data_IF_491368690840
#
_entry.id   IF_491368690840
#
_cell.length_a   1.000
_cell.length_b   1.000
_cell.length_c   1.000
_cell.angle_alpha   90.00
_cell.angle_beta   90.00
_cell.angle_gamma   90.00
#
_symmetry.space_group_name_H-M   'P 1'
#
loop_
_entity.id
_entity.type
_entity.pdbx_description
1 polymer ?
#
# COMPACT_ATOMS: atom_id res chain seq x y z
N UNK A 1 -29.71 3.78 -14.24
CA UNK A 1 -28.49 4.28 -15.86
C UNK A 1 -27.10 2.91 -14.97
N UNK A 2 -27.30 2.25 -16.22
CA UNK A 2 -26.49 0.64 -16.49
C UNK A 2 -25.03 1.11 -17.18
N UNK A 3 -24.20 0.08 -17.05
CA UNK A 3 -23.13 0.15 -18.01
C UNK A 3 -22.94 0.02 -19.83
N UNK A 4 -22.48 0.37 -20.06
CA UNK A 4 -22.65 0.58 -21.63
C UNK A 4 -21.18 0.46 -22.25
N UNK A 5 -21.30 -0.30 -23.36
CA UNK A 5 -20.02 -0.44 -23.81
C UNK A 5 -18.92 0.82 -24.37
N UNK A 6 -17.61 0.76 -24.24
CA UNK A 6 -17.26 2.24 -24.30
C UNK A 6 -16.84 2.08 -25.44
N UNK A 7 -17.07 3.52 -25.99
CA UNK A 7 -17.22 4.74 -27.01
C UNK A 7 -16.42 4.10 -28.58
N UNK A 8 -15.12 3.71 -27.94
CA UNK A 8 -14.70 3.01 -29.12
C UNK A 8 -14.73 2.06 -29.48
N UNK A 9 -15.08 0.87 -28.87
CA UNK A 9 -16.23 -0.48 -29.37
C UNK A 9 -17.59 -0.34 -29.72
N UNK A 10 -17.77 0.43 -29.32
CA UNK A 10 -19.14 0.75 -30.11
C UNK A 10 -18.82 1.17 -31.79
N UNK A 11 -18.07 1.51 -32.03
CA UNK A 11 -17.33 2.18 -33.27
C UNK A 11 -16.32 1.67 -33.88
N UNK A 12 -16.31 0.23 -33.22
CA UNK A 12 -15.55 -0.67 -33.51
C UNK A 12 -15.56 -1.14 -35.43
N UNK A 13 -14.59 -1.49 -36.17
CA UNK A 13 -14.82 -2.30 -37.73
C UNK A 13 -15.24 -3.55 -37.41
N UNK A 14 -14.66 -4.12 -36.05
CA UNK A 14 -15.17 -5.53 -35.76
C UNK A 14 -16.85 -5.53 -35.11
N UNK A 15 -17.20 -5.92 -36.26
CA UNK A 15 -18.90 -6.48 -35.42
C UNK A 15 -18.59 -7.46 -34.28
N UNK A 16 -18.24 -8.40 -34.12
CA UNK A 16 -18.32 -9.16 -32.86
C UNK A 16 -18.11 -8.29 -31.66
N UNK A 17 -16.99 -7.25 -31.88
CA UNK A 17 -16.85 -6.32 -30.42
C UNK A 17 -17.82 -5.39 -30.31
N UNK A 18 -18.70 -5.29 -31.40
CA UNK A 18 -20.03 -3.77 -31.50
C UNK A 18 -21.04 -4.94 -30.09
N UNK A 19 -21.13 -6.61 -30.93
CA UNK A 19 -21.75 -7.20 -30.05
C UNK A 19 -21.89 -7.87 -28.82
N UNK A 20 -20.69 -6.97 -28.08
CA UNK A 20 -20.60 -7.12 -26.33
C UNK A 20 -21.90 -6.01 -26.15
N UNK A 21 -23.06 -6.88 -25.04
CA UNK A 21 -23.91 -6.02 -24.32
C UNK A 21 -24.06 -6.11 -22.72
N UNK A 22 -24.77 -4.96 -22.52
CA UNK A 22 -25.13 -4.92 -20.61
C UNK A 22 -26.85 -4.78 -20.62
N UNK A 23 -27.45 -5.87 -20.06
CA UNK A 23 -28.37 -5.73 -19.81
C UNK A 23 -28.95 -5.58 -17.92
N UNK A 24 -29.22 -4.47 -17.67
CA UNK A 24 -29.75 -3.57 -16.13
C UNK A 24 -30.51 -5.20 -15.74
N UNK A 25 -31.02 -5.73 -14.78
CA UNK A 25 -31.65 -6.56 -14.31
C UNK A 25 -32.49 -6.11 -13.10
N UNK A 26 -33.68 -6.50 -12.32
CA UNK A 26 -34.32 -5.54 -11.57
C UNK A 26 -33.79 -5.75 -10.08
N UNK A 27 -32.76 -6.68 -9.89
CA UNK A 27 -32.43 -6.95 -8.47
C UNK A 27 -31.01 -5.71 -8.04
N UNK A 28 -30.71 -4.73 -9.03
CA UNK A 28 -29.34 -4.62 -8.99
C UNK A 28 -28.18 -4.72 -9.57
N UNK A 29 -28.56 -6.23 -9.95
CA UNK A 29 -27.78 -7.31 -10.85
C UNK A 29 -27.73 -6.55 -12.24
N UNK A 30 -26.59 -7.49 -12.92
CA UNK A 30 -26.78 -6.95 -14.63
C UNK A 30 -25.90 -8.23 -15.10
N UNK A 31 -26.63 -8.49 -16.45
CA UNK A 31 -25.51 -9.50 -17.26
C UNK A 31 -24.74 -8.76 -18.48
N UNK A 32 -23.66 -9.24 -18.36
CA UNK A 32 -22.83 -8.82 -19.44
C UNK A 32 -22.60 -10.18 -20.18
N UNK A 33 -22.78 -9.50 -21.69
CA UNK A 33 -22.57 -11.05 -22.79
C UNK A 33 -21.88 -10.31 -23.54
N UNK A 34 -20.49 -11.03 -23.55
CA UNK A 34 -19.58 -10.88 -24.69
C UNK A 34 -19.05 -11.80 -25.98
N UNK A 35 -19.31 -11.49 -27.21
CA UNK A 35 -18.83 -12.42 -28.01
C UNK A 35 -17.56 -13.28 -27.83
N UNK A 36 -17.94 -14.69 -28.27
CA UNK A 36 -16.77 -15.11 -28.24
C UNK A 36 -15.36 -14.84 -28.72
N UNK A 37 -14.06 -15.18 -28.15
CA UNK A 37 -12.84 -14.58 -28.73
C UNK A 37 -12.31 -12.48 -29.16
N UNK A 38 -13.56 -11.94 -27.83
CA UNK A 38 -13.28 -10.90 -28.39
C UNK A 38 -13.22 -10.38 -26.77
N UNK A 39 -12.43 -9.24 -26.62
CA UNK A 39 -12.80 -7.91 -25.39
C UNK A 39 -13.72 -7.29 -25.14
N UNK A 40 -14.62 -6.81 -24.37
CA UNK A 40 -15.20 -5.70 -24.18
C UNK A 40 -15.16 -4.75 -22.79
N UNK A 41 -15.24 -3.45 -22.93
CA UNK A 41 -15.33 -2.84 -21.66
C UNK A 41 -16.14 -1.86 -21.79
N UNK A 42 -16.90 -2.07 -20.64
CA UNK A 42 -17.98 -1.54 -20.35
C UNK A 42 -17.56 -0.15 -19.17
N UNK A 43 -18.70 0.86 -19.41
CA UNK A 43 -18.26 1.84 -18.79
C UNK A 43 -19.81 2.44 -18.20
N UNK A 44 -19.15 2.98 -16.70
CA UNK A 44 -20.57 3.03 -15.99
C UNK A 44 -20.72 4.86 -16.13
N UNK A 45 -20.91 5.91 -16.33
CA UNK A 45 -21.39 6.96 -15.47
C UNK A 45 -21.18 7.24 -14.23
N UNK A 46 -20.48 7.99 -13.83
CA UNK A 46 -21.20 8.27 -12.20
C UNK A 46 -20.92 9.88 -12.32
N UNK A 47 -21.53 10.02 -11.11
CA UNK A 47 -21.81 11.40 -11.01
C UNK A 47 -21.48 11.77 -9.47
N UNK A 48 -20.07 12.51 -9.13
CA UNK A 48 -19.69 12.98 -7.96
C UNK A 48 -18.46 12.95 -8.45
N UNK A 49 -17.47 13.57 -7.18
CA UNK A 49 -16.00 13.24 -7.09
C UNK A 49 -15.80 12.00 -6.64
N UNK A 50 -14.68 11.67 -7.70
CA UNK A 50 -14.21 9.90 -7.20
C UNK A 50 -13.15 10.36 -6.29
N UNK A 51 -13.77 9.19 -5.19
CA UNK A 51 -12.89 9.22 -4.18
C UNK A 51 -11.56 9.43 -4.53
N UNK A 52 -10.66 10.09 -2.80
CA UNK A 52 -9.28 10.05 -3.04
C UNK A 52 -8.71 9.38 -3.13
N UNK A 53 -7.06 8.93 -3.79
CA UNK A 53 -6.53 8.30 -3.91
C UNK A 53 -6.19 6.83 -4.34
N UNK A 54 -7.55 6.43 -5.36
CA UNK A 54 -7.90 5.00 -6.07
C UNK A 54 -5.89 5.54 -6.98
N UNK A 55 -5.57 4.48 -6.58
CA UNK A 55 -3.73 4.25 -7.48
C UNK A 55 -4.19 3.51 -8.34
N UNK A 56 -3.50 3.85 -9.69
CA UNK A 56 -3.73 2.92 -10.72
C UNK A 56 -4.05 1.64 -10.70
N UNK A 57 -3.44 0.80 -9.53
CA UNK A 57 -3.93 -0.67 -9.24
C UNK A 57 -5.02 -0.87 -9.02
N UNK A 58 -5.95 0.47 -7.44
CA UNK A 58 -7.27 0.35 -7.17
C UNK A 58 -7.94 0.46 -8.82
N UNK A 59 -8.10 1.00 -9.65
CA UNK A 59 -8.67 1.25 -10.91
C UNK A 59 -8.26 0.09 -11.92
N UNK A 60 -7.18 -0.68 -12.10
CA UNK A 60 -7.49 -1.80 -12.18
C UNK A 60 -7.97 -3.07 -12.30
N UNK A 61 -9.20 -3.11 -10.62
CA UNK A 61 -9.44 -3.78 -10.34
C UNK A 61 -8.93 -5.06 -9.78
N UNK A 62 -7.36 -4.67 -9.51
CA UNK A 62 -6.80 -6.07 -9.51
C UNK A 62 -6.82 -5.95 -7.80
N UNK A 63 -6.79 -7.07 -7.35
CA UNK A 63 -6.78 -7.74 -5.72
C UNK A 63 -5.60 -6.82 -5.01
N UNK A 64 -5.91 -5.60 -4.43
CA UNK A 64 -5.14 -5.10 -3.40
C UNK A 64 -4.07 -6.29 -2.62
N UNK A 65 -2.72 -7.01 -2.69
CA UNK A 65 -2.00 -7.72 -2.32
C UNK A 65 -1.36 -6.91 -1.24
N UNK A 66 -1.63 -7.66 0.00
CA UNK A 66 -1.12 -7.31 1.53
C UNK A 66 0.39 -7.71 1.38
N UNK A 67 1.49 -7.04 0.88
CA UNK A 67 3.04 -7.51 0.37
C UNK A 67 3.43 -8.90 1.97
N UNK A 68 3.27 -8.70 2.65
CA UNK A 68 3.75 -9.28 3.76
C UNK A 68 2.48 -10.45 4.26
N UNK A 69 1.39 -10.13 3.43
CA UNK A 69 -0.07 -11.18 3.43
C UNK A 69 -0.38 -11.18 5.11
N UNK A 70 -0.81 -12.13 5.89
CA UNK A 70 -1.49 -11.76 7.15
C UNK A 70 0.07 -12.24 8.13
N UNK A 71 1.02 -11.75 7.83
CA UNK A 71 2.04 -11.79 8.81
C UNK A 71 2.45 -10.01 9.30
N UNK A 72 1.50 -9.95 10.54
CA UNK A 72 2.22 -8.58 11.68
C UNK A 72 3.48 -8.36 11.09
N UNK A 73 4.04 -7.28 11.06
CA UNK A 73 4.58 -6.67 11.12
C UNK A 73 4.91 -5.18 12.27
N UNK A 74 5.83 -4.99 13.44
CA UNK A 74 5.90 -3.69 14.16
C UNK A 74 7.22 -3.15 13.99
N UNK A 75 6.91 -1.68 14.57
CA UNK A 75 7.99 -1.23 15.04
C UNK A 75 8.79 -1.78 16.28
N UNK A 76 9.37 -2.00 16.27
CA UNK A 76 10.35 -2.78 17.05
C UNK A 76 11.80 -2.08 17.97
N UNK A 77 11.80 -1.30 18.37
CA UNK A 77 13.07 -0.65 18.86
C UNK A 77 13.20 -0.35 20.37
N UNK A 78 14.20 0.41 20.60
CA UNK A 78 14.44 1.12 21.91
C UNK A 78 13.20 1.40 22.99
N UNK A 79 12.35 1.94 22.13
CA UNK A 79 11.43 3.32 22.47
C UNK A 79 9.98 2.59 22.89
N UNK A 80 10.12 0.82 22.71
CA UNK A 80 9.40 -0.41 23.32
C UNK A 80 10.14 -1.21 23.72
N UNK A 81 11.38 -1.55 24.28
CA UNK A 81 12.14 -2.11 24.63
C UNK A 81 12.17 -3.56 23.47
N UNK A 82 12.00 -3.37 22.48
CA UNK A 82 12.26 -4.07 21.08
C UNK A 82 10.94 -5.29 21.47
N UNK A 83 9.39 -4.63 21.92
CA UNK A 83 8.38 -5.82 22.06
C UNK A 83 7.27 -5.94 20.63
N UNK A 84 6.44 -6.28 20.81
CA UNK A 84 5.72 -6.41 19.65
C UNK A 84 4.45 -5.48 19.96
N UNK A 85 4.37 -4.65 20.34
CA UNK A 85 3.02 -3.56 21.17
C UNK A 85 2.89 -2.94 20.10
N UNK A 86 3.51 -1.97 19.59
CA UNK A 86 3.87 -1.69 18.14
C UNK A 86 3.76 -2.06 17.27
N UNK A 87 2.40 -2.41 16.82
CA UNK A 87 2.48 -3.33 15.41
C UNK A 87 1.81 -1.73 14.28
N UNK A 88 2.42 -2.59 12.91
CA UNK A 88 1.92 -1.62 11.78
C UNK A 88 0.44 -2.13 11.38
N UNK A 89 -0.13 -1.44 11.20
CA UNK A 89 -1.68 -1.20 10.31
C UNK A 89 -1.58 -0.86 8.78
N UNK A 90 -1.89 -1.61 8.30
CA UNK A 90 -1.69 -1.44 6.91
C UNK A 90 -3.29 -1.31 6.09
N UNK A 91 -2.64 0.01 5.21
CA UNK A 91 -3.11 0.96 4.86
C UNK A 91 -4.02 1.20 3.54
N UNK A 92 -3.45 -0.51 2.74
CA UNK A 92 -4.15 -0.37 1.32
C UNK A 92 -2.51 0.03 0.46
N UNK A 93 -2.99 -0.67 -0.96
CA UNK A 93 -1.33 0.17 -2.10
C UNK A 93 -0.12 0.41 -1.35
N UNK A 94 0.22 -1.37 -0.77
CA UNK A 94 1.43 -1.67 -0.14
C UNK A 94 2.24 -0.89 0.80
N UNK A 95 1.42 -0.21 1.48
CA UNK A 95 1.69 0.94 2.48
C UNK A 95 1.11 0.44 4.33
N UNK A 96 2.14 0.71 5.30
CA UNK A 96 1.88 0.78 6.83
C UNK A 96 2.27 1.44 6.77
N UNK A 97 1.60 1.84 8.59
CA UNK A 97 1.25 2.97 9.30
C UNK A 97 1.75 2.70 10.95
N UNK A 98 2.36 3.18 11.61
CA UNK A 98 2.30 3.05 13.06
C UNK A 98 2.40 4.79 13.82
N UNK A 99 2.02 4.92 14.75
CA UNK A 99 2.80 5.71 15.63
C UNK A 99 3.05 5.56 16.60
N UNK A 100 4.12 6.32 17.35
CA UNK A 100 5.35 6.28 18.69
C UNK A 100 5.46 7.54 19.41
N UNK A 101 5.36 7.81 20.45
CA UNK A 101 5.76 9.12 21.17
C UNK A 101 7.14 8.95 21.43
N UNK A 102 8.22 10.00 21.34
CA UNK A 102 9.16 9.78 21.03
C UNK A 102 10.13 11.05 21.76
N UNK A 103 10.51 11.11 22.93
CA UNK A 103 11.57 12.31 23.27
C UNK A 103 12.87 12.67 22.59
N UNK A 104 12.49 14.23 22.17
CA UNK A 104 13.34 14.92 21.50
C UNK A 104 15.19 14.77 21.91
N UNK A 105 15.82 14.47 21.11
CA UNK A 105 16.87 14.64 21.34
C UNK A 105 17.40 12.85 22.10
N UNK A 106 16.79 12.06 21.93
CA UNK A 106 16.89 11.11 22.66
C UNK A 106 17.39 9.95 21.00
N UNK A 107 18.45 9.09 21.46
CA UNK A 107 18.20 8.04 19.44
C UNK A 107 17.82 7.16 20.42
N UNK A 108 16.75 6.40 19.06
CA UNK A 108 15.89 5.21 19.13
C UNK A 108 16.70 4.20 17.98
N UNK A 109 17.07 3.11 18.48
CA UNK A 109 17.59 1.77 17.63
C UNK A 109 16.30 1.35 17.17
N UNK A 110 15.80 0.74 15.81
CA UNK A 110 14.87 0.39 15.94
C UNK A 110 15.11 -0.65 14.36
N UNK A 111 13.55 -1.42 14.49
CA UNK A 111 13.53 -2.18 12.58
C UNK A 111 12.36 -2.03 12.75
N UNK A 112 12.15 -2.41 11.46
CA UNK A 112 10.72 -3.17 10.68
C UNK A 112 10.33 -4.35 10.80
N UNK A 113 9.69 -5.11 12.06
CA UNK A 113 10.11 -6.64 11.88
C UNK A 113 8.87 -7.49 12.08
N UNK A 114 8.59 -8.68 12.05
CA UNK A 114 7.77 -9.73 12.41
C UNK A 114 8.17 -9.61 13.74
N UNK A 115 7.23 -10.95 14.95
CA UNK A 115 7.42 -11.42 15.67
C UNK A 115 9.01 -12.00 16.19
N UNK A 116 8.51 -13.28 15.26
CA UNK A 116 9.98 -14.37 14.73
C UNK A 116 11.28 -13.74 14.71
N UNK A 117 11.01 -12.58 13.57
CA UNK A 117 12.21 -12.29 12.95
C UNK A 117 12.69 -12.61 11.61
N UNK A 118 11.72 -13.49 11.34
CA UNK A 118 12.27 -14.03 9.87
C UNK A 118 11.50 -13.60 8.76
N UNK A 119 10.05 -13.47 8.68
CA UNK A 119 8.93 -13.07 7.53
C UNK A 119 9.39 -11.67 7.56
N UNK A 120 8.91 -10.99 8.14
CA UNK A 120 9.53 -9.38 8.09
C UNK A 120 10.52 -8.87 9.19
N UNK A 121 12.32 -8.61 8.51
CA UNK A 121 12.89 -8.18 9.57
C UNK A 121 14.25 -7.14 8.47
N UNK A 122 13.42 -5.83 8.48
CA UNK A 122 14.17 -4.54 7.83
C UNK A 122 14.71 -3.81 8.64
N UNK A 123 15.59 -3.15 8.10
CA UNK A 123 16.86 -2.07 8.99
C UNK A 123 17.39 -1.32 7.55
N UNK A 124 18.90 -0.80 8.16
CA UNK A 124 20.25 -0.08 7.28
C UNK A 124 20.55 -1.46 6.57
N UNK A 125 21.00 -1.56 5.17
CA UNK A 125 21.90 -1.99 4.52
C UNK A 125 22.99 -1.94 4.87
N UNK A 126 23.70 -3.46 4.98
CA UNK A 126 24.82 -3.59 5.22
C UNK A 126 26.05 -2.49 4.96
N UNK A 127 26.78 -1.94 5.37
CA UNK A 127 27.71 -1.22 5.60
C UNK A 127 27.34 0.01 5.19
N UNK A 128 25.91 0.60 5.26
CA UNK A 128 25.39 2.27 5.08
C UNK A 128 24.97 2.28 6.63
N UNK A 129 24.74 3.68 7.04
CA UNK A 129 24.60 4.35 7.92
C UNK A 129 22.75 4.15 8.26
N UNK A 130 22.24 3.32 9.28
CA UNK A 130 21.07 2.90 9.80
C UNK A 130 20.58 4.78 9.98
N UNK A 131 21.10 6.00 10.11
CA UNK A 131 20.74 7.01 10.47
C UNK A 131 19.01 7.29 9.41
N UNK A 132 17.91 7.48 10.28
CA UNK A 132 16.89 8.20 9.52
C UNK A 132 16.56 9.66 10.14
N UNK A 133 16.12 10.27 8.64
CA UNK A 133 16.29 11.70 8.86
C UNK A 133 14.57 11.94 8.98
N UNK A 134 14.12 12.86 9.48
CA UNK A 134 12.51 13.14 9.70
C UNK A 134 12.10 13.99 8.31
N UNK A 135 11.12 13.32 7.91
CA UNK A 135 11.08 14.05 6.18
C UNK A 135 11.67 13.32 4.98
N UNK A 136 12.40 12.56 4.99
CA UNK A 136 13.17 11.81 4.26
C UNK A 136 13.10 10.39 3.90
N UNK A 137 13.07 9.90 2.52
CA UNK A 137 12.53 8.16 2.43
C UNK A 137 14.02 8.03 2.78
N UNK A 138 14.21 6.34 3.57
CA UNK A 138 15.03 5.57 3.85
C UNK A 138 14.54 4.37 2.79
N UNK A 139 15.58 3.25 2.31
CA UNK A 139 15.07 2.24 1.51
C UNK A 139 16.04 1.32 2.58
N UNK A 140 14.63 0.44 2.86
CA UNK A 140 15.65 -1.17 4.20
C UNK A 140 15.71 -2.08 3.22
N UNK A 141 16.58 -2.63 4.15
CA UNK A 141 17.08 -3.96 3.24
C UNK A 141 16.83 -5.02 4.27
N UNK A 142 16.90 -6.36 4.06
CA UNK A 142 16.64 -7.69 4.49
C UNK A 142 18.02 -7.88 5.53
N UNK A 143 18.33 -7.26 6.98
CA UNK A 143 19.43 -7.30 7.61
C UNK A 143 19.06 -7.36 9.04
N UNK A 144 20.62 -7.60 9.77
CA UNK A 144 20.18 -7.67 11.33
C UNK A 144 20.94 -5.80 12.14
N UNK A 145 21.23 -5.14 10.79
CA UNK A 145 21.79 -4.09 10.85
C UNK A 145 20.51 -2.98 11.32
N UNK A 146 20.70 -1.90 12.75
CA UNK A 146 19.65 -1.52 13.08
C UNK A 146 19.25 -0.18 12.42
N UNK A 147 18.26 0.31 11.84
CA UNK A 147 18.20 2.27 12.27
C UNK A 147 17.97 2.75 13.38
N UNK A 148 18.65 4.12 13.40
CA UNK A 148 18.62 4.76 14.02
C UNK A 148 17.96 6.67 14.01
N UNK A 149 17.20 6.83 15.00
CA UNK A 149 16.21 8.12 14.27
C UNK A 149 16.71 8.89 16.09
N UNK A 150 16.47 9.62 16.09
CA UNK A 150 16.79 11.08 16.78
C UNK A 150 15.99 12.53 16.40
N UNK A 151 15.22 12.11 16.88
CA UNK A 151 13.62 13.23 17.44
C UNK A 151 14.49 14.47 17.60
N UNK A 152 14.31 15.62 16.35
CA UNK A 152 14.30 16.60 17.08
C UNK A 152 13.46 17.57 18.37
N UNK A 153 12.82 17.32 18.97
CA UNK A 153 11.44 17.50 19.63
C UNK A 153 10.64 16.45 19.93
N UNK A 154 10.38 16.71 21.44
CA UNK A 154 9.54 15.69 21.78
C UNK A 154 7.92 15.49 21.18
N UNK A 155 8.00 14.42 20.46
CA UNK A 155 5.99 14.47 20.03
C UNK A 155 5.53 12.88 19.27
N UNK A 156 4.66 12.93 19.04
CA UNK A 156 3.83 11.66 18.24
C UNK A 156 4.77 11.52 16.87
N UNK A 157 5.54 10.62 16.26
CA UNK A 157 5.79 10.81 15.41
C UNK A 157 5.58 9.24 14.37
N UNK A 158 4.79 9.51 13.17
CA UNK A 158 4.04 8.90 12.24
C UNK A 158 5.28 7.88 11.30
N UNK A 159 5.01 6.78 11.29
CA UNK A 159 6.10 5.89 10.45
C UNK A 159 5.53 5.41 9.51
N UNK A 160 5.94 5.41 8.39
CA UNK A 160 5.39 5.19 7.28
C UNK A 160 6.37 4.03 6.47
N UNK A 161 6.00 3.08 5.70
CA UNK A 161 6.25 1.74 5.73
C UNK A 161 5.69 2.01 4.08
N UNK A 162 6.53 2.29 2.78
CA UNK A 162 5.89 1.52 1.56
C UNK A 162 6.86 0.38 0.92
N UNK A 163 5.91 -0.86 1.06
CA UNK A 163 6.47 -1.84 0.79
C UNK A 163 5.63 -2.33 -0.30
N UNK A 164 5.58 -1.70 -1.24
CA UNK A 164 4.59 -2.08 -2.93
C UNK A 164 6.00 -2.38 -3.82
N UNK A 165 7.76 -2.46 -3.79
CA UNK A 165 8.65 -3.72 -3.52
C UNK A 165 8.29 -4.35 -1.89
N UNK A 166 8.06 -5.34 -1.74
CA UNK A 166 8.38 -5.91 -0.63
C UNK A 166 10.05 -6.61 0.25
N UNK A 167 10.89 -6.59 -1.02
CA UNK A 167 12.06 -6.85 -0.60
C UNK A 167 12.88 -5.58 -0.42
N UNK A 168 11.80 -4.20 -0.75
CA UNK A 168 13.29 -3.50 -0.41
C UNK A 168 12.53 -1.96 -0.02
N UNK A 169 11.50 -2.24 1.12
CA UNK A 169 10.40 -1.59 1.57
C UNK A 169 11.39 -0.22 1.96
N UNK A 170 10.32 0.72 1.81
CA UNK A 170 10.88 2.42 1.82
C UNK A 170 10.13 2.94 3.29
N UNK A 171 11.12 3.78 4.39
CA UNK A 171 10.48 4.22 5.34
C UNK A 171 10.84 5.29 5.32
N UNK A 172 9.07 6.35 5.64
CA UNK A 172 9.28 7.56 6.07
C UNK A 172 9.06 8.22 7.60
N UNK A 173 9.56 8.87 8.35
CA UNK A 173 9.14 9.24 9.82
C UNK A 173 8.90 10.93 9.74
N UNK A 174 7.42 11.19 10.23
CA UNK A 174 7.11 12.51 10.25
C UNK A 174 7.01 12.91 11.28
N UNK A 175 6.70 14.03 12.13
CA UNK A 175 6.00 14.60 13.19
C UNK A 175 4.20 14.45 13.04
N UNK A 176 3.63 14.25 13.54
CA UNK A 176 2.15 14.51 13.32
C UNK A 176 1.55 15.40 13.91
#
# INVERSE_FOLDING_TARGET
TGFSLHATQMNSVDAAVRGATFVEGEDGNGTFTVPALTIAVFVKPQSGAQGYGLSAYATSGAPDVVPYGDTIAYLRGDMNGWSTDDAFTYQGDGKYTVTATLEGGVTYGFKFASEDWSTVNFGAADGEEGTVIAGEEKVLARTNTNLSFTPATSATYLFTIDATDSEAPILMVENE
#
